data_IF_708559341156
#
_entry.id   IF_708559341156
#
_cell.length_a   1.000
_cell.length_b   1.000
_cell.length_c   1.000
_cell.angle_alpha   90.00
_cell.angle_beta   90.00
_cell.angle_gamma   90.00
#
_symmetry.space_group_name_H-M   'P 1'
#
loop_
_entity.id
_entity.type
_entity.pdbx_description
1 polymer ?
#
# COMPACT_ATOMS: atom_id res chain seq x y z
N UNK A 1 -0.69 -3.83 -21.81
CA UNK A 1 -1.56 -3.87 -21.40
C UNK A 1 -1.83 -3.45 -20.15
N UNK A 2 -2.83 -2.91 -19.79
CA UNK A 2 -2.62 -1.87 -18.61
C UNK A 2 -3.49 -2.74 -17.22
N UNK A 3 -2.88 -3.20 -16.30
CA UNK A 3 -3.06 -4.06 -15.21
C UNK A 3 -4.40 -3.30 -14.84
N UNK A 4 -5.16 -3.56 -14.92
CA UNK A 4 -6.62 -2.78 -13.66
C UNK A 4 -6.33 -3.83 -11.62
N UNK A 5 -6.31 -2.86 -11.19
CA UNK A 5 -6.04 -2.88 -9.82
C UNK A 5 -7.45 -2.94 -9.52
N UNK A 6 -7.95 -3.79 -8.28
CA UNK A 6 -9.06 -3.20 -7.42
C UNK A 6 -8.75 -2.13 -6.51
N UNK A 7 -9.59 -1.14 -6.66
CA UNK A 7 -8.89 0.31 -6.43
C UNK A 7 -8.89 0.50 -4.42
N UNK A 8 -9.85 -0.32 -4.02
CA UNK A 8 -9.61 -0.44 -2.65
C UNK A 8 -8.31 -1.39 -1.86
N UNK A 9 -7.97 -2.64 -2.68
CA UNK A 9 -7.11 -3.35 -2.31
C UNK A 9 -5.99 -2.54 -2.60
N UNK A 10 -5.95 -1.80 -3.62
CA UNK A 10 -4.52 -1.21 -3.92
C UNK A 10 -4.37 0.39 -3.15
N UNK A 11 -5.10 0.68 -3.11
CA UNK A 11 -5.04 1.51 -1.57
C UNK A 11 -4.52 1.28 -0.54
N UNK A 12 -5.03 -0.19 0.13
CA UNK A 12 -4.44 -0.53 1.14
C UNK A 12 -3.23 -0.74 1.12
N UNK A 13 -2.73 -1.42 -0.34
CA UNK A 13 -1.28 -1.69 -0.09
C UNK A 13 -0.26 -0.85 0.17
N UNK A 14 -0.96 0.55 0.04
CA UNK A 14 -0.21 1.96 -0.04
C UNK A 14 0.01 2.40 1.76
N UNK A 15 -1.07 1.57 2.35
CA UNK A 15 -1.08 2.03 3.71
C UNK A 15 -0.36 1.04 4.59
N UNK A 16 -0.48 -0.30 3.88
CA UNK A 16 0.67 -1.54 4.73
C UNK A 16 1.70 -1.30 3.93
N UNK A 17 2.28 -0.60 2.96
CA UNK A 17 3.54 -0.17 2.93
C UNK A 17 4.02 1.02 3.83
N UNK A 18 3.26 1.60 4.32
CA UNK A 18 3.67 2.88 5.44
C UNK A 18 4.13 2.45 6.26
N UNK A 19 2.99 1.57 6.76
CA UNK A 19 3.05 1.09 8.27
C UNK A 19 3.98 -0.03 8.67
N UNK A 20 4.64 -0.78 7.65
CA UNK A 20 5.21 -1.55 7.61
C UNK A 20 6.85 -1.21 7.80
N UNK A 21 7.11 0.20 6.87
CA UNK A 21 8.34 0.86 6.47
C UNK A 21 8.36 1.73 8.04
N UNK A 22 7.57 2.11 8.84
CA UNK A 22 7.43 2.71 9.75
C UNK A 22 7.68 1.75 10.87
N UNK A 23 7.04 0.69 11.28
CA UNK A 23 7.21 -0.41 12.12
C UNK A 23 8.66 -1.11 12.19
N UNK A 24 9.23 -1.25 10.72
CA UNK A 24 10.26 -1.68 10.61
C UNK A 24 11.73 -1.69 9.94
N UNK A 25 11.32 -0.47 9.32
CA UNK A 25 12.03 0.07 7.99
C UNK A 25 12.45 -1.08 7.22
N UNK A 26 11.26 -2.05 6.90
CA UNK A 26 11.39 -2.71 5.74
C UNK A 26 11.32 -1.69 4.25
N UNK A 27 10.87 -0.97 3.98
CA UNK A 27 10.38 0.03 2.91
C UNK A 27 9.50 -0.53 2.37
N UNK A 28 8.70 0.04 0.87
CA UNK A 28 7.97 -0.82 0.25
C UNK A 28 8.32 -2.47 0.11
N UNK A 29 7.08 -3.12 -0.42
CA UNK A 29 7.22 -4.12 -1.21
C UNK A 29 7.66 -4.30 -1.96
N UNK A 30 8.28 -5.04 -2.06
CA UNK A 30 9.38 -5.78 -3.88
C UNK A 30 8.73 -6.33 -4.85
N UNK A 31 7.50 -7.04 -3.94
CA UNK A 31 6.93 -7.83 -5.25
C UNK A 31 4.90 -7.63 -4.12
N UNK A 32 4.11 -7.14 -5.32
CA UNK A 32 2.65 -7.48 -4.94
C UNK A 32 1.90 -7.85 -5.96
N UNK A 33 0.99 -8.41 -5.32
CA UNK A 33 0.18 -9.14 -6.29
C UNK A 33 -1.16 -9.15 -5.88
N UNK A 34 -1.72 -7.63 -6.32
CA UNK A 34 -3.13 -7.03 -5.62
C UNK A 34 -4.42 -7.44 -6.91
N UNK A 35 -5.38 -8.24 -5.97
CA UNK A 35 -6.25 -8.75 -6.43
C UNK A 35 -7.69 -8.89 -5.38
N UNK A 36 -9.10 -8.66 -6.23
CA UNK A 36 -9.78 -8.58 -5.70
C UNK A 36 -10.24 -9.04 -4.15
N UNK A 37 -9.88 -10.07 -3.84
CA UNK A 37 -10.73 -11.27 -3.29
C UNK A 37 -9.55 -11.22 -1.68
N UNK A 38 -8.25 -11.12 -2.63
CA UNK A 38 -7.12 -11.28 -1.28
C UNK A 38 -5.75 -10.51 -2.02
N UNK A 39 -5.17 -9.70 -1.62
CA UNK A 39 -3.81 -9.30 -2.07
C UNK A 39 -2.49 -10.20 -1.47
N UNK A 40 -1.25 -10.02 -1.96
CA UNK A 40 0.02 -10.03 -1.57
C UNK A 40 1.08 -9.26 -1.46
N UNK A 41 1.45 -9.26 -0.58
CA UNK A 41 2.51 -8.19 -0.28
C UNK A 41 3.72 -9.17 0.19
N UNK A 42 5.46 -8.80 -0.37
CA UNK A 42 6.28 -9.41 0.01
C UNK A 42 7.21 -8.23 0.65
N UNK A 43 7.36 -8.27 1.66
CA UNK A 43 8.38 -7.35 2.40
C UNK A 43 10.14 -8.19 2.49
N UNK A 44 11.24 -7.48 2.34
CA UNK A 44 12.59 -8.05 2.77
C UNK A 44 12.50 -7.72 4.63
N UNK A 45 12.50 -8.59 5.23
CA UNK A 45 12.51 -8.58 6.67
C UNK A 45 13.74 -8.96 7.33
N UNK A 46 14.67 -8.43 7.93
CA UNK A 46 15.75 -9.07 8.52
C UNK A 46 15.61 -9.04 10.06
N UNK A 47 14.49 -9.83 10.48
CA UNK A 47 14.80 -10.35 12.20
C UNK A 47 13.60 -10.82 12.30
N UNK A 48 13.35 -11.29 13.74
CA UNK A 48 12.08 -12.00 14.41
C UNK A 48 11.13 -11.51 13.86
N UNK A 49 9.66 -12.03 13.95
CA UNK A 49 8.31 -11.88 13.63
C UNK A 49 7.57 -12.26 14.58
N UNK A 50 6.78 -11.53 15.55
CA UNK A 50 6.07 -12.19 16.36
C UNK A 50 4.10 -12.14 16.18
N UNK A 51 3.45 -12.94 16.47
CA UNK A 51 2.24 -12.50 16.12
C UNK A 51 1.44 -11.48 16.57
N UNK A 52 2.40 -11.38 17.63
CA UNK A 52 1.92 -9.89 18.16
C UNK A 52 1.88 -8.50 17.19
N UNK A 53 3.14 -8.36 16.59
CA UNK A 53 3.54 -7.74 15.64
C UNK A 53 2.55 -8.04 14.55
N UNK A 54 2.46 -9.04 14.05
CA UNK A 54 1.56 -8.93 12.87
C UNK A 54 -0.22 -8.40 13.40
N UNK A 55 -0.39 -8.65 14.43
CA UNK A 55 -1.61 -8.11 15.20
C UNK A 55 -1.59 -6.59 15.22
N UNK A 56 -0.48 -5.92 15.52
CA UNK A 56 -0.24 -4.46 15.31
C UNK A 56 -0.30 -4.28 14.26
N UNK A 57 0.44 -4.79 13.22
CA UNK A 57 0.46 -4.02 11.73
C UNK A 57 -0.73 -4.24 11.72
N UNK A 58 -1.64 -5.27 11.51
CA UNK A 58 -3.37 -4.91 11.44
C UNK A 58 -3.93 -3.58 12.30
N UNK A 59 -4.18 -3.89 13.17
CA UNK A 59 -4.48 -2.73 14.16
C UNK A 59 -4.09 -1.44 13.63
N UNK A 60 -2.94 -0.79 12.55
CA UNK A 60 -2.55 0.30 12.73
C UNK A 60 -3.03 0.59 11.30
N UNK A 61 -2.81 -0.67 10.21
CA UNK A 61 -3.71 -0.12 9.18
C UNK A 61 -5.07 0.23 9.57
N UNK A 62 -5.86 -0.50 9.98
CA UNK A 62 -7.22 -0.72 10.42
C UNK A 62 -7.80 1.28 11.09
N UNK A 63 -6.93 1.78 11.81
CA UNK A 63 -6.31 3.13 12.57
C UNK A 63 -6.44 4.05 11.05
N UNK A 64 -5.29 3.82 10.29
CA UNK A 64 -5.25 4.87 9.31
C UNK A 64 -6.32 4.65 8.39
N UNK A 65 -7.42 3.45 8.10
CA UNK A 65 -8.29 3.32 7.10
C UNK A 65 -9.54 4.01 7.77
N UNK A 66 -9.83 4.41 9.21
CA UNK A 66 -10.57 5.07 10.01
C UNK A 66 -10.31 6.21 10.42
N UNK A 67 -8.92 6.82 9.99
CA UNK A 67 -8.81 7.89 10.27
C UNK A 67 -9.60 8.97 8.62
N UNK A 68 -10.26 8.63 7.82
CA UNK A 68 -10.79 9.50 7.44
C UNK A 68 -10.20 10.33 6.02
N UNK A 69 -8.67 9.57 5.96
CA UNK A 69 -7.60 10.83 5.38
C UNK A 69 -8.01 10.70 3.87
N UNK A 70 -7.69 11.59 3.29
CA UNK A 70 -8.47 12.06 1.57
C UNK A 70 -7.07 11.32 1.07
N UNK A 71 -7.48 10.82 -0.33
CA UNK A 71 -6.28 9.86 -1.34
C UNK A 71 -6.52 10.93 -2.27
N UNK A 72 -5.34 11.70 -2.77
CA UNK A 72 -5.34 12.78 -2.99
C UNK A 72 -3.82 12.32 -4.94
N UNK A 73 -3.97 13.20 -5.74
CA UNK A 73 -3.02 12.70 -7.03
C UNK A 73 -2.55 14.23 -7.06
N UNK A 74 -1.52 13.98 -7.83
CA UNK A 74 -0.23 15.33 -8.12
C UNK A 74 0.37 14.86 -9.18
N UNK A 75 0.62 15.80 -10.20
CA UNK A 75 1.49 15.33 -11.26
C UNK A 75 2.66 16.18 -11.01
N UNK A 76 3.74 15.59 -10.58
CA UNK A 76 5.13 16.58 -11.01
C UNK A 76 6.07 15.96 -12.58
N UNK A 77 6.77 16.70 -12.69
CA UNK A 77 7.68 16.47 -14.15
C UNK A 77 8.47 15.40 -13.23
N UNK A 78 8.86 14.70 -14.12
CA UNK A 78 10.42 13.29 -13.52
C UNK A 78 11.40 14.06 -13.21
N UNK A 79 11.89 15.50 -13.08
CA UNK A 79 13.16 15.36 -12.22
C UNK A 79 12.64 15.67 -11.07
N UNK A 80 11.52 16.67 -10.95
CA UNK A 80 11.04 17.05 -9.30
C UNK A 80 10.28 15.47 -8.97
N UNK A 81 9.82 14.57 -9.77
CA UNK A 81 9.97 13.10 -8.72
C UNK A 81 10.86 12.82 -8.39
N UNK A 82 11.98 12.79 -9.28
CA UNK A 82 12.99 12.17 -9.18
C UNK A 82 13.66 12.55 -8.03
N UNK A 83 13.45 14.23 -7.25
CA UNK A 83 14.11 14.34 -6.13
C UNK A 83 13.30 13.97 -4.97
N UNK A 84 12.46 13.06 -4.91
CA UNK A 84 11.65 12.50 -4.19
C UNK A 84 11.13 11.24 -3.66
N UNK A 85 11.67 10.55 -4.78
CA UNK A 85 10.33 9.23 -5.03
C UNK A 85 10.90 8.73 -5.53
N UNK A 86 11.13 7.14 -5.57
CA UNK A 86 11.75 6.44 -6.23
C UNK A 86 11.14 6.09 -7.59
N UNK A 87 11.91 6.14 -8.78
CA UNK A 87 11.10 6.08 -9.69
C UNK A 87 11.62 4.74 -10.85
N UNK A 88 12.00 3.69 -9.92
CA UNK A 88 12.57 2.62 -10.78
C UNK A 88 11.37 1.50 -10.89
N UNK A 89 10.48 1.64 -10.20
CA UNK A 89 8.91 0.54 -10.76
C UNK A 89 8.47 1.32 -12.31
N UNK A 90 8.46 2.58 -12.29
CA UNK A 90 7.49 3.43 -13.24
C UNK A 90 8.03 2.79 -14.75
N UNK A 91 6.86 2.49 -15.54
CA UNK A 91 7.54 1.84 -16.94
C UNK A 91 7.98 2.90 -17.76
N UNK A 92 9.21 2.29 -18.56
CA UNK A 92 9.99 3.05 -19.39
C UNK A 92 9.36 3.84 -19.63
N UNK A 93 8.20 3.72 -20.38
CA UNK A 93 7.95 4.67 -21.23
C UNK A 93 6.57 5.89 -20.39
N UNK A 94 6.85 6.18 -19.08
CA UNK A 94 6.52 6.74 -19.17
C UNK A 94 6.75 8.33 -19.18
N UNK A 95 5.41 8.95 -19.50
CA UNK A 95 6.16 10.66 -20.05
C UNK A 95 6.75 11.64 -19.36
N UNK A 96 6.49 12.61 -19.04
CA UNK A 96 7.19 13.82 -18.84
C UNK A 96 6.99 13.80 -17.16
N UNK A 97 5.91 13.69 -17.08
CA UNK A 97 5.16 13.77 -15.67
C UNK A 97 4.66 12.46 -15.41
N UNK A 98 5.16 12.42 -13.97
CA UNK A 98 4.80 11.11 -13.01
C UNK A 98 3.55 11.70 -11.90
N UNK A 99 3.05 10.75 -12.04
CA UNK A 99 1.55 10.88 -10.86
C UNK A 99 1.87 10.38 -9.74
N UNK A 100 1.55 11.19 -8.58
CA UNK A 100 2.04 10.89 -7.25
C UNK A 100 0.72 11.05 -6.47
N UNK A 101 0.83 9.63 -5.64
CA UNK A 101 -0.65 9.45 -4.76
C UNK A 101 -0.51 9.53 -3.40
N UNK A 102 -1.03 10.34 -2.90
CA UNK A 102 -0.86 10.64 -1.17
C UNK A 102 -1.91 10.07 -0.64
N UNK A 103 -1.97 9.75 0.33
CA UNK A 103 -2.85 8.93 1.39
C UNK A 103 -2.59 9.92 2.76
N UNK A 104 -3.15 11.33 2.98
CA UNK A 104 -2.96 12.33 3.91
C UNK A 104 -1.81 12.61 4.00
N UNK A 105 -1.32 12.61 5.24
CA UNK A 105 0.20 12.53 5.66
C UNK A 105 0.81 10.47 5.66
N UNK A 106 0.02 9.67 5.38
CA UNK A 106 0.46 8.77 5.66
C UNK A 106 1.09 8.03 4.51
N UNK A 107 1.18 8.69 3.61
CA UNK A 107 1.86 7.90 2.44
C UNK A 107 2.27 8.42 1.11
N UNK A 108 3.25 8.99 0.31
CA UNK A 108 3.21 9.59 -1.06
C UNK A 108 4.14 8.54 -1.98
N UNK A 109 3.85 8.14 -2.94
CA UNK A 109 4.55 7.60 -3.83
C UNK A 109 4.24 7.76 -5.62
N UNK A 110 5.08 7.28 -6.30
CA UNK A 110 4.40 7.41 -7.53
C UNK A 110 3.64 5.93 -7.97
N UNK A 111 2.69 6.17 -8.83
CA UNK A 111 1.76 5.04 -8.92
C UNK A 111 0.78 5.33 -9.94
N UNK A 112 0.61 4.48 -11.20
CA UNK A 112 -0.30 4.55 -11.99
C UNK A 112 -1.79 3.71 -11.99
N UNK A 113 -2.13 2.98 -11.13
CA UNK A 113 -3.10 2.56 -10.82
C UNK A 113 -4.28 2.88 -10.19
N UNK A 114 -5.37 2.57 -9.94
CA UNK A 114 -6.71 3.11 -9.87
C UNK A 114 -6.79 3.03 -7.98
N UNK A 115 -6.84 4.36 -7.62
CA UNK A 115 -7.38 4.54 -6.25
C UNK A 115 -8.53 4.72 -5.69
N UNK A 116 -9.06 4.66 -4.95
CA UNK A 116 -10.56 5.27 -3.65
C UNK A 116 -10.03 6.74 -3.58
N UNK A 117 -10.99 7.34 -3.67
CA UNK A 117 -10.91 8.97 -3.91
C UNK A 117 -10.80 9.31 -1.85
N UNK A 118 -11.47 8.40 -0.79
CA UNK A 118 -11.34 8.38 0.28
C UNK A 118 -11.01 7.07 1.18
N UNK A 119 -9.98 7.01 2.26
CA UNK A 119 -9.87 5.41 2.83
C UNK A 119 -11.22 4.80 3.12
N UNK A 120 -11.94 5.48 3.97
CA UNK A 120 -13.16 5.19 4.45
C UNK A 120 -13.67 4.10 3.39
N UNK A 121 -13.70 4.21 1.94
CA UNK A 121 -14.10 3.33 0.96
C UNK A 121 -13.37 2.34 0.94
N UNK A 122 -12.37 1.76 1.78
CA UNK A 122 -11.46 0.37 1.89
C UNK A 122 -12.20 -0.44 2.65
N UNK A 123 -13.22 -0.23 3.74
CA UNK A 123 -13.90 -0.90 4.93
C UNK A 123 -12.78 -1.26 5.89
N UNK A 124 -12.18 -2.43 5.49
CA UNK A 124 -12.10 -3.26 7.09
C UNK A 124 -10.96 -4.28 6.29
N UNK A 125 -9.22 -4.22 7.08
CA UNK A 125 -8.64 -4.43 6.00
C UNK A 125 -8.33 -5.98 7.30
N UNK A 126 -8.12 -7.22 6.76
CA UNK A 126 -7.38 -8.22 7.59
C UNK A 126 -6.60 -8.87 7.11
N UNK A 127 -5.81 -9.44 8.23
CA UNK A 127 -4.37 -10.33 7.46
C UNK A 127 -4.48 -11.57 7.35
N UNK A 128 -5.39 -12.23 6.07
CA UNK A 128 -5.66 -13.59 6.46
C UNK A 128 -4.44 -14.78 6.39
N UNK A 129 -3.18 -14.14 6.14
CA UNK A 129 -2.12 -14.90 6.46
C UNK A 129 -0.39 -14.72 6.20
N UNK A 130 0.57 -14.63 7.21
CA UNK A 130 1.56 -14.29 6.92
C UNK A 130 2.56 -15.42 6.69
N UNK A 131 4.01 -14.95 6.21
CA UNK A 131 4.83 -16.26 6.72
C UNK A 131 6.10 -15.29 6.22
N UNK A 132 7.30 -15.94 7.30
CA UNK A 132 8.27 -15.42 7.51
C UNK A 132 9.45 -16.42 6.93
N UNK A 133 10.70 -16.35 5.64
CA UNK A 133 11.05 -17.34 5.31
C UNK A 133 11.81 -16.84 4.52
N UNK A 134 13.41 -17.12 4.74
CA UNK A 134 14.63 -16.34 4.13
C UNK A 134 14.92 -14.54 4.00
N UNK A 135 14.59 -14.03 5.12
CA UNK A 135 14.82 -12.84 4.37
C UNK A 135 13.42 -12.32 4.32
N UNK A 136 12.08 -12.89 3.88
CA UNK A 136 11.41 -12.61 2.80
C UNK A 136 9.43 -12.69 3.69
N UNK A 137 9.38 -11.94 4.09
CA UNK A 137 7.79 -11.75 4.98
C UNK A 137 6.83 -11.42 4.08
N UNK A 138 6.08 -12.99 3.98
CA UNK A 138 4.52 -12.30 2.90
C UNK A 138 3.56 -12.51 3.56
N UNK A 139 2.70 -11.52 3.17
CA UNK A 139 1.48 -10.66 3.96
C UNK A 139 0.61 -11.14 2.67
N UNK A 140 -0.70 -11.99 3.43
CA UNK A 140 -1.40 -11.73 2.35
C UNK A 140 -2.72 -11.10 3.22
N UNK A 141 -3.66 -10.24 2.73
CA UNK A 141 -4.54 -9.64 3.31
C UNK A 141 -6.00 -9.78 2.69
N UNK A 142 -7.10 -9.55 2.96
CA UNK A 142 -8.29 -9.27 2.22
C UNK A 142 -9.12 -7.96 3.40
N UNK A 143 -10.48 -7.76 2.01
CA UNK A 143 -10.83 -6.09 2.98
C UNK A 143 -12.53 -6.61 3.09
N UNK A 144 -12.60 -6.02 4.66
CA UNK A 144 -14.35 -6.73 4.51
C UNK A 144 -15.07 -5.11 4.56
N UNK A 145 -16.38 -5.40 4.27
CA UNK A 145 -17.16 -3.76 3.99
C UNK A 145 -16.27 -2.90 2.50
N UNK A 146 -16.76 -1.74 2.22
CA UNK A 146 -17.09 -0.78 3.57
C UNK A 146 -18.56 -1.17 4.10
N UNK A 147 -18.60 -1.08 5.44
CA UNK A 147 -20.43 -1.07 5.62
C UNK A 147 -20.48 0.04 5.72
N UNK A 148 -20.68 0.48 4.03
CA UNK A 148 -21.60 1.87 3.98
C UNK A 148 -22.90 1.51 5.28
N UNK A 149 -22.82 1.21 6.17
CA UNK A 149 -24.27 1.37 7.02
C UNK A 149 -24.49 2.62 7.50
N UNK A 150 -25.01 3.07 6.49
CA UNK A 150 -26.14 4.04 6.27
C UNK A 150 -24.98 5.18 6.66
#
# INVERSE_FOLDING_TARGET
>A
MTKTYDPRMHTAEHILNAVMDRKFGSGRCFNAHIEKKKSRCDYRLLGPLTEEDIREVEDTVNEVIHSNLPVTEEWLSKDRAAERYNLERLPADTGERVRIIRVGDVDACTCIGPHVASIREIGRFHIASHSLQDGVLRIRYKLTGPTLAG
#
